data_IF_482567541966
#
_entry.id   IF_482567541966
#
_cell.length_a   1.000
_cell.length_b   1.000
_cell.length_c   1.000
_cell.angle_alpha   90.00
_cell.angle_beta   90.00
_cell.angle_gamma   90.00
#
_symmetry.space_group_name_H-M   'P 1'
#
loop_
_entity.id
_entity.type
_entity.pdbx_description
1 polymer ?
#
# COMPACT_ATOMS: atom_id res chain seq x y z
N UNK A 1 1.35 -46.88 28.42
CA UNK A 1 0.79 -46.26 29.06
C UNK A 1 2.10 -45.00 29.36
N UNK A 2 3.14 -45.66 29.88
CA UNK A 2 4.36 -44.92 30.66
C UNK A 2 5.08 -43.95 29.32
N UNK A 3 4.84 -44.04 28.19
CA UNK A 3 5.26 -43.80 26.89
C UNK A 3 4.88 -42.76 26.45
N UNK A 4 3.26 -43.14 26.65
CA UNK A 4 2.38 -41.60 26.40
C UNK A 4 2.32 -40.48 27.29
N UNK A 5 2.52 -41.09 28.87
CA UNK A 5 2.36 -40.23 29.94
C UNK A 5 3.73 -39.16 29.73
N UNK A 6 4.83 -39.74 29.21
CA UNK A 6 5.86 -39.13 29.08
C UNK A 6 5.37 -38.05 27.93
N UNK A 7 5.31 -38.44 26.41
CA UNK A 7 4.80 -37.68 25.59
C UNK A 7 4.14 -36.42 26.08
N UNK A 8 3.29 -36.69 26.70
CA UNK A 8 2.14 -35.64 26.31
C UNK A 8 2.65 -34.23 27.64
N UNK A 9 3.70 -34.75 28.65
CA UNK A 9 4.88 -34.46 29.71
C UNK A 9 5.43 -33.58 28.62
N UNK A 10 6.11 -33.80 27.58
CA UNK A 10 7.31 -33.30 26.95
C UNK A 10 6.25 -32.24 25.75
N UNK A 11 4.95 -32.60 25.44
CA UNK A 11 4.53 -31.61 24.63
C UNK A 11 3.42 -30.10 25.57
N UNK A 12 3.30 -30.86 26.50
CA UNK A 12 2.98 -29.27 27.73
C UNK A 12 4.21 -28.26 27.96
N UNK A 13 5.18 -29.09 28.58
CA UNK A 13 6.06 -28.36 28.60
C UNK A 13 6.58 -27.62 27.38
N UNK A 14 6.57 -28.08 26.28
CA UNK A 14 7.34 -27.64 25.06
C UNK A 14 6.19 -26.38 24.69
N UNK A 15 4.72 -26.26 25.24
CA UNK A 15 3.56 -25.14 25.15
C UNK A 15 3.71 -24.38 25.78
N UNK A 16 3.95 -24.92 27.34
CA UNK A 16 4.84 -23.77 28.45
C UNK A 16 5.75 -22.48 28.21
N UNK A 17 6.76 -23.43 27.32
CA UNK A 17 7.96 -22.69 27.30
C UNK A 17 7.79 -21.85 25.58
N UNK A 18 7.15 -22.39 24.69
CA UNK A 18 6.45 -21.77 24.11
C UNK A 18 5.56 -20.43 24.14
N UNK A 19 4.40 -20.41 24.92
CA UNK A 19 3.86 -19.63 25.44
C UNK A 19 4.38 -18.57 26.67
N UNK A 20 5.53 -19.19 27.28
CA UNK A 20 6.89 -17.77 28.03
C UNK A 20 7.45 -17.20 26.88
N UNK A 21 7.92 -17.70 26.02
CA UNK A 21 8.55 -16.96 24.75
C UNK A 21 7.58 -15.87 24.22
N UNK A 22 6.40 -16.64 24.03
CA UNK A 22 5.20 -15.74 23.51
C UNK A 22 5.51 -14.43 24.13
N UNK A 23 5.24 -14.45 25.81
CA UNK A 23 4.88 -13.25 26.45
C UNK A 23 6.15 -12.35 26.68
N UNK A 24 7.42 -13.20 26.74
CA UNK A 24 8.18 -12.47 26.54
C UNK A 24 8.52 -11.57 25.56
N UNK A 25 8.34 -12.36 23.97
CA UNK A 25 8.57 -11.51 23.08
C UNK A 25 7.09 -10.13 22.57
N UNK A 26 5.69 -10.72 23.22
CA UNK A 26 4.92 -9.72 23.45
C UNK A 26 5.47 -8.51 24.45
N UNK A 27 5.64 -8.82 25.42
CA UNK A 27 6.59 -7.50 26.24
C UNK A 27 7.69 -6.77 25.70
N UNK A 28 8.65 -7.29 24.82
CA UNK A 28 9.85 -6.82 24.38
C UNK A 28 9.04 -5.97 23.18
N UNK A 29 7.77 -6.12 22.42
CA UNK A 29 7.37 -5.69 21.11
C UNK A 29 6.16 -4.78 21.95
N UNK A 30 5.52 -4.67 23.39
CA UNK A 30 4.50 -3.55 23.79
C UNK A 30 5.48 -2.23 23.84
N UNK A 31 5.77 -1.16 23.01
CA UNK A 31 6.76 -0.22 23.24
C UNK A 31 6.88 0.35 24.56
N UNK A 32 8.55 1.13 24.80
CA UNK A 32 8.71 1.39 26.12
C UNK A 32 7.75 2.57 25.69
N UNK A 33 7.43 3.04 26.83
CA UNK A 33 6.84 4.88 26.56
C UNK A 33 7.95 5.44 25.78
N UNK A 34 8.65 5.31 25.38
CA UNK A 34 10.02 6.05 24.10
C UNK A 34 9.99 5.67 22.88
N UNK A 35 8.92 4.61 22.74
CA UNK A 35 9.38 3.79 21.27
C UNK A 35 7.43 4.13 20.68
N UNK A 36 7.47 4.51 18.83
CA UNK A 36 6.96 4.96 18.44
C UNK A 36 6.92 3.68 16.97
N UNK A 37 5.79 2.89 16.85
CA UNK A 37 5.77 2.04 15.77
C UNK A 37 5.21 2.73 14.99
N UNK A 38 5.43 3.18 13.95
CA UNK A 38 5.06 3.62 12.41
C UNK A 38 4.57 2.62 11.08
N UNK A 39 3.87 1.86 10.72
CA UNK A 39 3.20 1.29 9.88
C UNK A 39 3.05 1.94 8.44
N UNK A 40 3.88 1.42 7.64
CA UNK A 40 3.84 2.60 5.92
C UNK A 40 3.79 1.66 4.84
N UNK A 41 4.26 2.26 3.48
CA UNK A 41 4.60 1.91 2.75
C UNK A 41 6.38 1.73 2.53
N UNK A 42 6.77 0.75 1.69
CA UNK A 42 8.27 0.83 2.12
C UNK A 42 8.90 1.80 1.60
N UNK A 43 8.88 2.37 0.32
CA UNK A 43 9.98 3.64 0.17
C UNK A 43 9.41 5.04 0.70
N UNK A 44 8.29 4.98 1.61
CA UNK A 44 7.78 6.45 1.43
C UNK A 44 8.18 7.47 2.70
N UNK A 45 9.35 7.10 3.29
CA UNK A 45 9.87 8.15 4.23
C UNK A 45 11.44 8.11 3.41
N UNK A 46 12.39 9.06 4.01
CA UNK A 46 13.92 9.18 3.83
C UNK A 46 14.28 8.63 5.16
N UNK A 47 14.95 7.62 5.11
CA UNK A 47 15.62 7.31 6.36
C UNK A 47 16.18 8.33 7.78
N UNK A 48 16.96 9.32 7.02
CA UNK A 48 17.58 10.26 7.34
C UNK A 48 16.39 11.09 8.48
N UNK A 49 14.96 10.97 7.51
CA UNK A 49 14.37 11.45 8.97
C UNK A 49 13.96 10.89 9.66
N UNK A 50 13.46 9.84 9.75
CA UNK A 50 13.49 9.03 10.80
C UNK A 50 14.76 9.32 12.19
N UNK A 51 16.43 9.15 11.34
CA UNK A 51 17.07 9.42 12.65
C UNK A 51 16.97 10.94 12.66
N UNK A 52 16.61 12.01 12.33
CA UNK A 52 16.81 13.61 12.86
C UNK A 52 15.38 13.13 13.86
N UNK A 53 14.17 12.53 13.53
CA UNK A 53 13.07 12.29 14.76
C UNK A 53 13.59 11.91 15.76
N UNK A 54 14.37 10.76 16.01
CA UNK A 54 15.05 10.06 16.81
C UNK A 54 15.95 11.02 17.86
N UNK A 55 16.82 11.72 17.42
CA UNK A 55 17.84 12.65 17.60
C UNK A 55 17.07 13.67 18.15
N UNK A 56 15.99 14.12 17.47
CA UNK A 56 15.24 15.85 18.17
C UNK A 56 14.42 15.25 19.61
N UNK A 57 13.69 13.88 19.20
CA UNK A 57 12.42 13.67 20.36
C UNK A 57 13.27 12.71 21.56
N UNK A 58 14.27 11.87 21.17
CA UNK A 58 14.65 10.68 22.49
C UNK A 58 13.61 9.58 21.96
N UNK A 59 12.49 9.73 21.22
CA UNK A 59 11.58 8.77 20.47
C UNK A 59 12.64 7.99 19.86
N UNK A 60 12.51 6.42 20.09
CA UNK A 60 12.94 5.10 19.49
C UNK A 60 11.92 5.01 18.15
N UNK A 61 12.03 5.17 16.79
CA UNK A 61 10.87 4.49 16.02
C UNK A 61 11.80 3.38 15.33
N UNK A 62 10.53 2.37 15.50
CA UNK A 62 10.14 1.11 15.22
C UNK A 62 9.76 1.06 13.40
N UNK A 63 9.78 1.08 12.81
CA UNK A 63 9.52 1.21 10.93
C UNK A 63 8.77 -0.23 10.45
N UNK A 64 7.87 -0.48 10.56
CA UNK A 64 7.28 -2.04 9.69
C UNK A 64 6.76 -1.12 8.32
N UNK A 65 6.87 -2.31 7.23
CA UNK A 65 6.56 -1.79 6.28
C UNK A 65 4.93 -3.00 5.54
N UNK A 66 4.15 -2.67 4.89
CA UNK A 66 3.13 -3.62 3.78
C UNK A 66 3.48 -2.95 2.64
N UNK A 67 2.54 -3.69 1.98
CA UNK A 67 2.77 -4.11 0.24
C UNK A 67 0.98 -3.67 -0.34
N UNK A 68 0.23 -4.06 0.29
CA UNK A 68 -0.94 -3.34 0.48
C UNK A 68 -2.18 -2.82 1.34
N UNK A 69 -2.79 -2.08 1.30
CA UNK A 69 -3.92 -1.55 2.21
C UNK A 69 -4.60 -2.92 2.63
N UNK A 70 -5.11 -4.20 2.09
CA UNK A 70 -5.73 -5.11 2.47
C UNK A 70 -5.00 -5.81 3.75
N UNK A 71 -3.83 -6.42 3.35
CA UNK A 71 -2.64 -6.80 4.20
C UNK A 71 -2.49 -6.25 5.29
N UNK A 72 -1.85 -4.63 5.50
CA UNK A 72 -2.01 -3.76 6.39
C UNK A 72 -3.02 -4.20 7.27
N UNK A 73 -4.70 -3.21 6.75
CA UNK A 73 -5.75 -3.73 7.40
C UNK A 73 -5.93 -5.37 8.09
N UNK A 74 -5.47 -6.07 7.23
CA UNK A 74 -5.76 -7.43 7.97
C UNK A 74 -4.75 -7.48 9.32
N UNK A 75 -3.95 -7.25 9.31
CA UNK A 75 -2.51 -7.23 10.07
C UNK A 75 -3.21 -6.37 11.58
N UNK A 76 -3.66 -4.77 11.14
CA UNK A 76 -4.27 -4.31 12.33
C UNK A 76 -5.25 -5.37 12.66
N UNK A 77 -6.39 -5.61 12.44
CA UNK A 77 -7.50 -6.98 12.54
C UNK A 77 -7.04 -7.79 13.37
N UNK A 78 -5.87 -8.61 13.04
CA UNK A 78 -5.43 -9.42 14.52
C UNK A 78 -4.59 -9.21 15.39
N UNK A 79 -4.44 -7.90 15.72
CA UNK A 79 -3.95 -7.73 16.78
C UNK A 79 -2.69 -8.19 16.92
N UNK A 80 -1.93 -7.67 18.29
CA UNK A 80 -0.74 -8.49 18.53
C UNK A 80 0.55 -7.49 18.35
N UNK A 81 0.34 -6.08 17.58
CA UNK A 81 0.86 -5.36 17.29
C UNK A 81 0.34 -3.69 17.49
N UNK A 82 0.35 -3.04 18.35
CA UNK A 82 0.14 -1.67 18.85
C UNK A 82 0.53 -0.62 17.54
N UNK A 83 0.36 -0.41 16.48
CA UNK A 83 0.91 0.62 15.87
C UNK A 83 0.26 2.14 15.94
N UNK A 84 1.24 2.66 16.48
CA UNK A 84 1.02 4.23 16.58
C UNK A 84 0.57 5.05 15.69
N UNK A 85 1.72 4.90 14.37
CA UNK A 85 0.97 5.65 13.29
C UNK A 85 0.87 4.78 12.21
N UNK A 86 -0.24 4.65 11.42
CA UNK A 86 -0.88 3.40 10.01
C UNK A 86 -0.32 4.91 8.79
N UNK A 87 -0.13 5.13 7.57
CA UNK A 87 -0.12 5.58 6.48
C UNK A 87 -1.07 4.56 5.49
N UNK A 88 -1.87 4.30 5.36
CA UNK A 88 -2.84 3.82 4.45
C UNK A 88 -3.76 4.88 3.52
N UNK A 89 -4.08 4.17 2.27
CA UNK A 89 -4.66 5.46 1.54
C UNK A 89 -5.92 5.32 1.59
N UNK A 90 -6.67 6.19 1.39
CA UNK A 90 -7.96 7.41 1.88
C UNK A 90 -9.36 6.23 1.93
N UNK A 91 -9.60 5.25 1.42
CA UNK A 91 -10.50 4.26 1.03
C UNK A 91 -10.39 2.82 2.15
N UNK A 92 -9.40 2.98 2.88
CA UNK A 92 -9.12 2.77 3.78
C UNK A 92 -9.24 3.03 5.16
N UNK A 93 -8.47 4.30 5.48
CA UNK A 93 -8.90 4.86 6.33
C UNK A 93 -10.52 5.48 6.60
N UNK A 94 -11.20 5.30 5.34
CA UNK A 94 -13.16 5.59 5.73
C UNK A 94 -13.60 4.12 6.23
N UNK A 95 -12.70 3.13 5.94
CA UNK A 95 -12.95 1.20 6.70
C UNK A 95 -12.67 1.14 8.46
N UNK A 96 -11.36 1.72 8.31
CA UNK A 96 -10.95 1.73 9.71
C UNK A 96 -11.95 2.77 10.84
N UNK A 97 -12.18 3.47 10.21
CA UNK A 97 -13.15 4.87 10.95
C UNK A 97 -14.19 3.75 11.53
N UNK A 98 -15.03 3.65 10.64
CA UNK A 98 -16.40 2.24 10.41
C UNK A 98 -15.65 1.54 11.21
N UNK A 99 -14.72 0.73 11.88
CA UNK A 99 -14.92 -0.52 12.59
C UNK A 99 -14.23 -0.01 13.81
N UNK A 100 -13.76 1.50 13.80
CA UNK A 100 -12.99 1.85 15.07
C UNK A 100 -11.97 1.73 15.61
N UNK A 101 -11.18 1.07 14.71
CA UNK A 101 -9.67 1.20 14.79
C UNK A 101 -8.45 2.32 14.61
N UNK A 102 -9.18 3.49 14.57
CA UNK A 102 -8.37 5.01 14.56
C UNK A 102 -9.01 5.69 16.11
N UNK A 103 -7.82 6.18 16.35
CA UNK A 103 -7.90 7.57 17.66
C UNK A 103 -8.31 8.83 17.16
N UNK A 104 -9.22 9.44 17.50
CA UNK A 104 -9.23 11.05 16.84
C UNK A 104 -7.66 12.05 17.73
N UNK A 105 -7.82 12.46 16.32
CA UNK A 105 -6.38 13.43 16.42
C UNK A 105 -6.75 14.61 17.63
N UNK A 106 -5.77 15.05 18.13
CA UNK A 106 -5.38 16.08 19.07
C UNK A 106 -5.10 17.08 18.19
N UNK A 107 -5.80 18.02 18.10
CA UNK A 107 -5.06 19.00 17.07
C UNK A 107 -4.59 20.30 17.65
N UNK A 108 -4.81 20.02 19.44
CA UNK A 108 -3.78 20.76 20.25
C UNK A 108 -2.47 20.42 20.27
N UNK A 109 -1.74 19.44 20.34
CA UNK A 109 -0.75 19.00 20.31
C UNK A 109 -0.17 18.82 18.82
N UNK A 110 -0.46 19.04 17.27
CA UNK A 110 -0.25 18.79 16.09
C UNK A 110 0.37 20.10 15.74
N UNK A 111 1.50 20.46 15.44
CA UNK A 111 2.23 21.12 14.75
C UNK A 111 2.28 21.30 13.20
N UNK A 112 2.21 22.53 12.56
CA UNK A 112 2.65 22.00 10.84
C UNK A 112 1.25 22.19 10.50
N UNK A 113 0.32 22.03 10.54
CA UNK A 113 -1.01 21.54 10.14
C UNK A 113 -1.44 22.64 8.63
N UNK A 114 -0.97 24.00 8.94
CA UNK A 114 -1.01 24.96 8.09
C UNK A 114 -0.19 25.01 7.15
N UNK A 115 0.45 24.31 7.17
CA UNK A 115 1.70 24.25 6.16
C UNK A 115 1.04 23.30 5.06
N UNK A 116 0.10 22.21 5.07
CA UNK A 116 -0.38 21.36 4.33
C UNK A 116 -1.28 22.45 3.48
N UNK A 117 -1.74 22.02 2.51
CA UNK A 117 -1.89 22.80 1.42
C UNK A 117 -4.00 22.13 1.60
N UNK A 118 -4.72 23.46 1.36
CA UNK A 118 -5.78 23.09 1.53
C UNK A 118 -6.91 22.13 1.14
N UNK A 119 -6.84 21.93 0.01
CA UNK A 119 -7.00 20.54 -1.07
C UNK A 119 -7.66 19.55 -1.21
N UNK A 120 -6.08 19.15 0.27
CA UNK A 120 -6.09 18.16 0.42
C UNK A 120 -6.84 17.51 1.92
N UNK A 121 -7.26 18.93 2.55
CA UNK A 121 -8.06 18.60 3.93
C UNK A 121 -9.74 18.64 3.33
N UNK A 122 -10.36 17.75 4.29
CA UNK A 122 -11.67 17.94 3.96
C UNK A 122 -12.05 17.19 3.43
N UNK A 123 -11.37 15.92 3.13
CA UNK A 123 -11.96 15.03 2.24
C UNK A 123 -12.89 14.14 2.10
N UNK A 124 -13.79 13.65 1.37
CA UNK A 124 -15.28 12.53 2.19
C UNK A 124 -14.90 11.22 2.99
N UNK A 125 -13.84 11.16 2.55
CA UNK A 125 -13.15 9.65 3.88
C UNK A 125 -13.08 10.40 5.19
N UNK A 126 -12.89 11.75 5.57
CA UNK A 126 -12.72 12.54 6.74
C UNK A 126 -12.74 14.02 6.52
N UNK A 127 -14.06 13.66 6.24
CA UNK A 127 -14.38 15.69 6.34
C UNK A 127 -14.02 16.11 7.41
N UNK A 128 -13.73 16.00 8.52
CA UNK A 128 -13.34 16.65 9.84
C UNK A 128 -12.16 16.75 9.89
N UNK A 129 -11.21 16.07 9.01
CA UNK A 129 -9.61 15.80 9.35
C UNK A 129 -9.65 14.89 10.65
N UNK A 130 -10.97 14.22 11.51
CA UNK A 130 -10.81 13.78 12.69
C UNK A 130 -9.80 13.21 13.01
N UNK A 131 -9.42 12.27 12.17
CA UNK A 131 -8.87 10.78 12.07
C UNK A 131 -7.27 10.76 11.36
N UNK A 132 -7.28 11.43 10.43
CA UNK A 132 -6.04 11.59 9.50
C UNK A 132 -5.38 12.80 8.71
N UNK A 133 -4.32 12.80 8.37
CA UNK A 133 -3.65 14.12 7.89
C UNK A 133 -2.87 13.40 6.90
N UNK A 134 -3.09 14.13 5.53
CA UNK A 134 -2.66 14.12 4.65
C UNK A 134 -1.11 13.80 4.57
N UNK A 135 -0.72 12.99 3.78
CA UNK A 135 0.95 12.81 3.83
C UNK A 135 1.63 13.17 2.58
N UNK A 136 1.37 11.78 1.52
CA UNK A 136 1.15 11.69 0.19
C UNK A 136 -0.16 11.85 -0.57
N UNK A 137 0.41 12.28 -1.73
CA UNK A 137 -0.72 12.18 -3.31
C UNK A 137 -0.41 11.88 -4.70
N UNK A 138 -0.95 10.96 -5.47
CA UNK A 138 -0.46 10.86 -6.34
C UNK A 138 -1.29 10.50 -7.70
N UNK A 139 -1.28 10.13 -8.54
CA UNK A 139 -1.57 9.40 -9.93
C UNK A 139 -1.38 8.05 -10.42
N UNK A 140 -2.07 7.18 -10.32
CA UNK A 140 -1.79 5.92 -10.70
C UNK A 140 -1.73 6.17 -12.09
N UNK A 141 -0.80 5.21 -12.84
CA UNK A 141 -0.30 5.36 -14.71
C UNK A 141 -0.16 4.03 -15.02
N UNK A 142 1.13 4.89 -16.29
CA UNK A 142 1.39 3.39 -16.97
C UNK A 142 3.06 3.70 -17.15
N UNK A 143 3.70 2.96 -16.40
CA UNK A 143 5.26 3.17 -16.59
C UNK A 143 5.74 2.27 -18.11
N UNK A 144 6.17 3.13 -19.21
CA UNK A 144 6.44 2.15 -19.62
C UNK A 144 8.27 2.37 -20.25
N UNK A 145 8.60 1.38 -21.12
CA UNK A 145 10.38 1.47 -22.08
C UNK A 145 9.91 2.15 -23.29
N UNK A 146 10.27 3.76 -23.40
CA UNK A 146 10.31 4.21 -24.76
C UNK A 146 10.91 3.79 -25.84
N UNK A 147 12.46 2.76 -26.13
CA UNK A 147 12.96 1.79 -26.72
C UNK A 147 11.73 1.21 -27.60
N UNK A 148 11.30 0.43 -26.44
CA UNK A 148 10.18 -0.89 -26.85
C UNK A 148 8.83 -0.28 -27.20
N UNK A 149 7.94 0.79 -26.54
CA UNK A 149 6.95 1.06 -26.85
C UNK A 149 7.02 2.73 -27.58
N UNK A 150 7.08 3.05 -28.32
CA UNK A 150 7.17 4.98 -28.71
C UNK A 150 6.17 5.61 -28.21
N UNK A 151 6.56 6.44 -27.48
CA UNK A 151 5.94 7.68 -27.05
C UNK A 151 4.50 8.07 -27.84
N UNK A 152 3.29 7.76 -27.17
CA UNK A 152 2.12 7.90 -28.01
C UNK A 152 1.07 6.29 -28.38
N UNK A 153 1.82 5.54 -28.02
CA UNK A 153 1.60 3.81 -27.88
C UNK A 153 0.97 3.55 -26.91
N UNK A 154 1.00 3.77 -25.97
CA UNK A 154 0.11 4.10 -24.12
C UNK A 154 0.00 5.29 -23.77
N UNK A 155 -1.98 5.66 -24.42
CA UNK A 155 -2.46 6.53 -23.60
C UNK A 155 -3.21 6.33 -23.19
N UNK A 156 -4.13 5.41 -23.05
CA UNK A 156 -5.40 4.99 -22.20
C UNK A 156 -5.21 3.37 -21.51
N UNK A 157 -5.91 3.22 -20.64
CA UNK A 157 -6.09 2.10 -19.82
C UNK A 157 -6.38 1.22 -20.59
N UNK A 158 -7.64 1.39 -21.81
CA UNK A 158 -7.86 0.47 -22.56
C UNK A 158 -6.91 -0.34 -23.93
N UNK A 159 -5.77 0.46 -23.76
CA UNK A 159 -4.30 0.23 -24.25
C UNK A 159 -4.03 -0.98 -23.79
N UNK A 160 -3.81 -1.63 -22.27
CA UNK A 160 -3.70 -2.44 -21.68
C UNK A 160 -3.87 -3.90 -21.73
N UNK A 161 -5.39 -3.80 -22.92
CA UNK A 161 -5.87 -5.08 -23.84
C UNK A 161 -5.43 -5.32 -25.04
N UNK A 162 -4.08 -4.79 -25.35
CA UNK A 162 -3.81 -4.98 -26.68
C UNK A 162 -2.96 -6.02 -26.63
N UNK A 163 -3.40 -7.13 -27.78
CA UNK A 163 -2.51 -8.39 -27.75
C UNK A 163 -1.08 -8.28 -27.36
N UNK A 164 -0.63 -7.23 -28.24
CA UNK A 164 0.99 -6.97 -28.11
C UNK A 164 1.72 -6.98 -26.46
N UNK A 165 0.72 -7.08 -25.87
CA UNK A 165 0.78 -6.96 -24.70
C UNK A 165 1.13 -7.94 -23.07
N UNK A 166 0.78 -9.34 -24.67
CA UNK A 166 0.23 -10.72 -23.57
C UNK A 166 1.88 -10.89 -23.05
N UNK A 167 1.25 -11.37 -21.43
CA UNK A 167 2.25 -11.58 -20.28
C UNK A 167 3.69 -10.78 -20.64
N UNK A 168 3.37 -9.47 -20.56
CA UNK A 168 4.46 -8.21 -20.47
C UNK A 168 4.13 -7.10 -19.25
N UNK A 169 3.28 -7.41 -18.66
CA UNK A 169 2.73 -6.02 -17.64
C UNK A 169 3.04 -6.54 -16.14
N UNK A 170 3.52 -5.82 -15.32
CA UNK A 170 3.40 -5.79 -13.98
C UNK A 170 2.41 -4.35 -14.18
N UNK A 171 1.75 -5.48 -13.26
CA UNK A 171 0.64 -4.96 -11.99
C UNK A 171 0.60 -4.81 -10.36
N UNK A 172 0.38 -3.44 -9.92
CA UNK A 172 0.53 -3.15 -8.83
C UNK A 172 -0.57 -4.20 -8.11
N UNK A 173 -0.03 -5.07 -6.42
CA UNK A 173 -0.99 -6.14 -5.65
C UNK A 173 -1.81 -4.57 -5.10
N UNK A 174 -2.95 -4.13 -5.97
CA UNK A 174 -3.80 -3.07 -4.98
C UNK A 174 -5.61 -3.66 -5.31
N UNK A 175 -6.22 -3.96 -5.08
CA UNK A 175 -7.60 -4.49 -5.21
C UNK A 175 -8.27 -3.39 -5.92
N UNK A 176 -8.26 -2.20 -5.16
CA UNK A 176 -8.64 -1.04 -5.82
C UNK A 176 -8.40 -0.39 -6.72
N UNK A 177 -7.39 -0.51 -7.05
CA UNK A 177 -6.71 0.06 -8.24
C UNK A 177 -6.91 -1.16 -9.48
N UNK A 178 -6.49 -2.01 -9.60
CA UNK A 178 -7.27 -2.88 -10.20
C UNK A 178 -8.30 -3.06 -11.35
N UNK A 179 -9.87 -2.71 -9.79
CA UNK A 179 -10.48 -2.44 -10.17
C UNK A 179 -11.26 -1.09 -10.56
N UNK A 180 -10.59 0.13 -10.42
CA UNK A 180 -10.66 0.85 -11.06
C UNK A 180 -10.23 1.14 -12.26
N UNK A 181 -9.07 0.81 -12.71
CA UNK A 181 -8.42 0.40 -14.34
C UNK A 181 -10.04 -0.19 -15.17
N UNK A 182 -10.63 -1.33 -14.43
CA UNK A 182 -11.53 -1.61 -15.54
C UNK A 182 -12.92 -0.79 -15.31
N UNK A 183 -13.05 -0.57 -14.17
CA UNK A 183 -14.34 0.64 -14.37
C UNK A 183 -14.13 2.24 -15.41
N UNK A 184 -13.04 2.90 -14.82
CA UNK A 184 -12.48 3.89 -15.78
C UNK A 184 -12.82 3.70 -17.21
N UNK A 185 -11.99 2.49 -17.96
CA UNK A 185 -12.08 2.22 -19.20
C UNK A 185 -13.38 1.72 -19.79
N UNK A 186 -14.51 1.30 -18.98
CA UNK A 186 -15.86 1.44 -19.71
C UNK A 186 -16.64 2.65 -19.04
N UNK A 187 -15.97 3.61 -18.61
CA UNK A 187 -16.63 5.03 -18.60
C UNK A 187 -16.95 5.07 -17.42
N UNK A 188 -17.37 4.28 -15.90
CA UNK A 188 -17.68 4.24 -15.04
C UNK A 188 -16.89 4.84 -13.85
N UNK A 189 -17.21 5.70 -12.94
CA UNK A 189 -16.39 6.44 -11.61
C UNK A 189 -15.77 5.33 -11.44
N UNK A 190 -14.32 5.98 -10.58
CA UNK A 190 -13.87 5.00 -9.46
C UNK A 190 -14.37 4.67 -8.11
N UNK A 191 -15.35 5.42 -8.12
CA UNK A 191 -16.21 5.21 -6.45
C UNK A 191 -17.49 5.01 -7.24
N UNK A 192 -17.86 3.72 -8.10
CA UNK A 192 -19.05 3.07 -8.14
C UNK A 192 -19.45 2.29 -7.48
N UNK A 193 -20.83 2.27 -6.86
CA UNK A 193 -21.29 1.74 -5.96
C UNK A 193 -22.40 0.68 -6.74
N UNK A 194 -22.94 0.70 -7.88
CA UNK A 194 -24.07 -0.21 -8.18
C UNK A 194 -22.82 -1.68 -8.47
N UNK A 195 -23.41 -2.79 -7.55
CA UNK A 195 -23.16 -3.87 -7.56
C UNK A 195 -23.17 -4.59 -9.10
N UNK A 196 -23.91 -4.33 -9.78
CA UNK A 196 -24.16 -4.93 -11.12
C UNK A 196 -22.65 -4.51 -12.00
N UNK A 197 -22.52 -3.26 -11.88
CA UNK A 197 -21.92 -2.61 -12.33
C UNK A 197 -20.33 -2.83 -11.97
N UNK A 198 -20.02 -3.17 -10.76
CA UNK A 198 -18.90 -3.72 -10.24
C UNK A 198 -18.49 -5.43 -10.84
N UNK A 199 -19.51 -6.05 -10.67
CA UNK A 199 -19.62 -7.09 -11.17
C UNK A 199 -18.70 -7.38 -12.60
N UNK A 200 -20.11 -6.87 -13.14
CA UNK A 200 -19.22 -6.77 -14.88
C UNK A 200 -17.89 -6.11 -15.10
N UNK A 201 -17.68 -5.10 -14.36
CA UNK A 201 -16.43 -4.80 -14.29
C UNK A 201 -15.11 -5.63 -13.97
N UNK A 202 -15.54 -6.20 -12.97
CA UNK A 202 -14.54 -7.32 -12.34
C UNK A 202 -14.03 -8.55 -13.24
N UNK A 203 -15.84 -9.13 -14.46
CA UNK A 203 -15.62 -9.70 -15.49
C UNK A 203 -14.85 -9.32 -16.53
N UNK A 204 -14.49 -7.86 -16.69
CA UNK A 204 -14.26 -7.74 -18.03
C UNK A 204 -12.37 -7.15 -17.52
N UNK A 205 -12.09 -6.64 -15.84
CA UNK A 205 -10.78 -6.72 -15.59
C UNK A 205 -10.23 -8.73 -15.66
N UNK A 206 -10.83 -9.53 -15.42
CA UNK A 206 -10.58 -10.97 -16.07
C UNK A 206 -9.76 -11.24 -17.51
N UNK A 207 -10.11 -10.34 -18.19
CA UNK A 207 -9.77 -10.48 -19.59
C UNK A 207 -8.67 -9.63 -19.63
N UNK A 208 -8.16 -8.87 -19.17
CA UNK A 208 -6.69 -8.83 -18.98
C UNK A 208 -5.79 -9.05 -18.20
N UNK A 209 -6.18 -10.08 -17.60
CA UNK A 209 -4.71 -11.23 -17.10
C UNK A 209 -4.18 -12.04 -18.22
N UNK A 210 -4.64 -12.61 -19.27
CA UNK A 210 -3.62 -12.86 -20.55
C UNK A 210 -2.52 -11.98 -20.48
N UNK A 211 -2.96 -10.38 -20.24
CA UNK A 211 -1.39 -9.62 -20.36
C UNK A 211 -0.31 -9.88 -19.17
N UNK A 212 -1.37 -10.17 -18.03
CA UNK A 212 -0.05 -9.77 -16.52
C UNK A 212 1.03 -10.79 -16.90
N UNK A 213 2.38 -10.45 -16.69
CA UNK A 213 3.15 -11.02 -16.18
C UNK A 213 3.41 -10.99 -15.01
N UNK A 214 3.51 -10.86 -14.41
CA UNK A 214 3.25 -10.24 -12.45
C UNK A 214 2.11 -9.33 -11.68
N UNK A 215 1.84 -9.58 -10.72
CA UNK A 215 1.10 -9.15 -10.01
C UNK A 215 2.17 -8.71 -8.74
N UNK A 216 2.83 -7.55 -8.72
CA UNK A 216 4.28 -7.47 -7.58
C UNK A 216 3.96 -6.30 -6.85
N UNK A 217 4.63 -5.73 -5.68
CA UNK A 217 4.69 -4.39 -5.49
C UNK A 217 6.06 -3.96 -5.24
N UNK A 218 6.77 -3.52 -4.15
CA UNK A 218 8.20 -2.44 -4.90
C UNK A 218 8.87 -3.12 -5.72
N UNK A 219 8.81 -4.79 -5.81
CA UNK A 219 9.80 -5.03 -7.03
C UNK A 219 9.63 -4.97 -8.18
N UNK A 220 8.59 -4.25 -8.55
CA UNK A 220 8.55 -3.65 -9.47
C UNK A 220 9.32 -2.83 -10.39
N UNK A 221 9.91 -1.95 -9.25
CA UNK A 221 10.94 -0.96 -9.73
C UNK A 221 12.02 -1.54 -10.05
N UNK A 222 12.87 -2.73 -9.56
CA UNK A 222 14.06 -3.27 -9.96
C UNK A 222 13.82 -3.79 -11.40
N UNK A 223 12.55 -4.30 -11.61
CA UNK A 223 12.12 -5.27 -13.06
C UNK A 223 12.30 -3.91 -14.04
N UNK A 224 11.76 -3.01 -13.84
CA UNK A 224 11.69 -2.22 -14.90
C UNK A 224 12.75 -1.36 -15.04
N UNK A 225 13.72 -1.30 -14.29
CA UNK A 225 15.16 -0.31 -14.29
C UNK A 225 15.80 -0.78 -14.66
N UNK A 226 15.87 -2.48 -14.71
CA UNK A 226 17.09 -3.34 -15.26
C UNK A 226 16.24 -3.97 -16.67
N UNK A 227 15.19 -3.49 -16.98
CA UNK A 227 14.61 -3.67 -18.39
C UNK A 227 14.44 -5.57 -18.56
N UNK A 228 14.05 -5.73 -17.72
CA UNK A 228 13.35 -7.02 -17.42
C UNK A 228 12.10 -7.05 -17.61
N UNK A 229 11.41 -6.09 -17.48
CA UNK A 229 9.63 -5.28 -17.91
C UNK A 229 9.73 -4.21 -18.53
N UNK A 230 9.33 -3.99 -19.57
CA UNK A 230 8.99 -2.88 -20.51
C UNK A 230 7.61 -2.48 -19.77
N UNK A 231 6.64 -2.46 -19.32
CA UNK A 231 5.30 -2.05 -19.05
C UNK A 231 5.01 -2.71 -17.65
N UNK A 232 4.36 -1.03 -16.56
CA UNK A 232 4.24 -1.49 -15.45
C UNK A 232 2.77 -0.28 -15.03
N UNK A 233 2.06 -0.81 -14.55
CA UNK A 233 1.00 0.12 -13.33
C UNK A 233 1.51 0.42 -12.48
N UNK A 234 1.47 1.46 -12.04
CA UNK A 234 2.02 1.95 -11.11
C UNK A 234 1.49 3.32 -10.44
N UNK A 235 2.13 3.90 -9.20
CA UNK A 235 2.04 5.29 -8.78
C UNK A 235 2.68 6.26 -9.69
N UNK A 236 2.27 7.37 -9.53
CA UNK A 236 3.44 8.56 -10.06
C UNK A 236 5.10 8.54 -9.29
N UNK A 237 4.79 8.59 -8.09
CA UNK A 237 6.26 8.67 -7.30
C UNK A 237 6.95 7.39 -7.60
N UNK A 238 6.34 6.28 -7.74
CA UNK A 238 7.65 5.09 -7.73
C UNK A 238 8.27 5.18 -9.18
N UNK A 239 6.74 5.60 -10.48
CA UNK A 239 7.49 5.96 -11.11
C UNK A 239 8.30 7.23 -11.44
N UNK A 240 8.33 7.49 -11.13
CA UNK A 240 9.20 8.96 -10.71
C UNK A 240 10.80 8.50 -10.26
N UNK A 241 10.78 7.45 -9.18
CA UNK A 241 11.90 6.87 -9.00
C UNK A 241 12.50 6.19 -10.14
N UNK A 242 11.67 5.10 -10.54
CA UNK A 242 12.31 4.51 -11.86
C UNK A 242 12.85 5.84 -13.13
N UNK A 243 12.10 6.85 -13.36
CA UNK A 243 12.55 7.26 -14.04
C UNK A 243 13.84 7.98 -14.19
N UNK A 244 14.05 8.07 -12.52
CA UNK A 244 15.52 8.68 -12.36
C UNK A 244 16.66 7.90 -12.81
N UNK A 245 16.36 6.28 -12.03
CA UNK A 245 17.46 5.71 -12.31
C UNK A 245 17.30 4.87 -13.71
N UNK A 246 16.65 5.15 -14.61
CA UNK A 246 16.31 4.68 -15.81
C UNK A 246 15.78 5.85 -16.75
N UNK A 247 16.49 6.24 -18.08
CA UNK A 247 16.12 7.33 -18.75
C UNK A 247 15.09 7.13 -19.53
N UNK A 248 15.01 5.50 -20.17
CA UNK A 248 14.63 4.86 -21.44
C UNK A 248 13.13 4.64 -20.92
N UNK A 249 12.76 5.00 -19.32
CA UNK A 249 11.52 5.29 -18.83
C UNK A 249 10.49 6.18 -19.27
N UNK A 250 9.42 6.33 -19.53
CA UNK A 250 8.42 7.02 -19.09
C UNK A 250 7.12 6.75 -18.75
N UNK A 251 6.22 7.98 -18.01
CA UNK A 251 4.69 7.75 -16.79
C UNK A 251 4.34 8.34 -17.61
N UNK A 252 2.78 8.12 -18.28
CA UNK A 252 1.62 8.04 -18.62
C UNK A 252 0.49 8.19 -17.72
N UNK A 253 -0.63 9.24 -17.60
CA UNK A 253 -1.74 9.08 -17.01
C UNK A 253 -2.79 8.92 -18.09
N UNK A 254 -3.39 8.27 -18.08
CA UNK A 254 -4.44 7.15 -18.59
C UNK A 254 -5.26 8.83 -18.86
N UNK A 255 -5.81 8.89 -20.35
CA UNK A 255 -6.66 9.84 -20.38
C UNK A 255 -8.15 9.77 -20.10
N UNK A 256 -8.64 8.25 -19.38
CA UNK A 256 -9.88 8.25 -18.85
C UNK A 256 -10.06 8.91 -17.43
N UNK A 257 -8.22 8.77 -16.84
CA UNK A 257 -8.59 9.94 -15.88
C UNK A 257 -7.39 8.34 -14.83
N UNK A 258 -7.60 9.06 -13.30
CA UNK A 258 -6.92 8.11 -12.63
C UNK A 258 -7.64 8.04 -10.68
#
# INVERSE_FOLDING_TARGET
MKRLTILIGAILVSCLVLFGFRKNFETATAGSPETIIVYNWGDYIDPELIAQFEEETGYKVIYETFDSNEAMLTKIKQGGTNYDVAIPSEYTIHKMVQENLLEKLDYSKIKGIEHIDPRFLHQSFDPENSYSIPYFWGTLGIVYNKNVYPEGTISEWRDLWKEEFKDSILFIDGAREMMGIALQTQGYSLNEKDETIVKEAGKFLKTLMPNAKAIIADEMKTYMIQEEANIAVTFSGEASKMMSENENLAYVVPSEGT
#
